data_IF_640956258411
#
_entry.id   IF_640956258411
#
_cell.length_a   1.000
_cell.length_b   1.000
_cell.length_c   1.000
_cell.angle_alpha   90.00
_cell.angle_beta   90.00
_cell.angle_gamma   90.00
#
_symmetry.space_group_name_H-M   'P 1'
#
loop_
_entity.id
_entity.type
_entity.pdbx_description
1 polymer ?
#
# COMPACT_ATOMS: atom_id res chain seq x y z
N UNK A 1 -33.50 62.89 -50.27
CA UNK A 1 -32.22 62.85 -49.67
C UNK A 1 -32.73 62.83 -47.69
N UNK A 2 -33.66 63.22 -47.44
CA UNK A 2 -33.42 62.79 -45.76
C UNK A 2 -33.72 61.15 -45.52
N UNK A 3 -34.43 60.73 -46.23
CA UNK A 3 -34.92 59.34 -45.68
C UNK A 3 -33.85 58.28 -45.47
N UNK A 4 -32.61 58.55 -46.32
CA UNK A 4 -31.37 57.49 -46.56
C UNK A 4 -30.52 58.19 -45.15
N UNK A 5 -30.39 59.57 -45.09
CA UNK A 5 -29.70 60.07 -43.32
C UNK A 5 -30.17 59.46 -42.14
N UNK A 6 -31.86 59.39 -42.43
CA UNK A 6 -32.02 58.55 -41.18
C UNK A 6 -32.32 57.33 -41.00
N UNK A 7 -32.40 56.63 -42.23
CA UNK A 7 -31.80 55.09 -42.30
C UNK A 7 -30.33 54.64 -42.05
N UNK A 8 -29.57 55.49 -41.83
CA UNK A 8 -28.04 55.67 -42.00
C UNK A 8 -27.88 55.86 -40.09
N UNK A 9 -28.58 56.71 -39.42
CA UNK A 9 -28.36 57.19 -38.06
C UNK A 9 -29.12 55.79 -37.99
N UNK A 10 -30.38 55.45 -37.80
CA UNK A 10 -30.92 54.19 -37.16
C UNK A 10 -30.01 52.74 -37.05
N UNK A 11 -29.43 52.56 -38.13
CA UNK A 11 -28.71 51.58 -38.14
C UNK A 11 -27.70 51.65 -36.90
N UNK A 12 -26.55 52.74 -37.40
CA UNK A 12 -25.59 53.30 -36.58
C UNK A 12 -26.37 52.77 -34.80
N UNK A 13 -27.59 53.51 -34.38
CA UNK A 13 -27.86 53.42 -33.03
C UNK A 13 -28.05 51.97 -32.82
N UNK A 14 -28.92 50.81 -33.84
CA UNK A 14 -29.18 49.60 -33.72
C UNK A 14 -27.61 48.68 -33.07
N UNK A 15 -26.40 49.48 -33.60
CA UNK A 15 -24.98 48.54 -33.53
C UNK A 15 -24.55 48.78 -32.21
N UNK A 16 -24.58 50.59 -31.86
CA UNK A 16 -24.58 50.88 -30.60
C UNK A 16 -25.39 49.98 -29.33
N UNK A 17 -26.17 49.99 -29.45
CA UNK A 17 -27.16 49.34 -28.82
C UNK A 17 -26.73 47.50 -28.68
N UNK A 18 -26.60 47.05 -29.57
CA UNK A 18 -26.42 45.61 -29.44
C UNK A 18 -24.66 45.64 -28.68
N UNK A 19 -23.12 46.23 -28.81
CA UNK A 19 -22.45 46.87 -28.45
C UNK A 19 -22.59 47.03 -26.59
N UNK A 20 -23.38 48.15 -26.21
CA UNK A 20 -23.99 48.38 -25.21
C UNK A 20 -24.35 47.38 -24.20
N UNK A 21 -25.22 46.50 -24.67
CA UNK A 21 -26.10 45.22 -23.97
C UNK A 21 -24.72 43.97 -23.89
N UNK A 22 -23.98 43.59 -24.82
CA UNK A 22 -22.80 43.11 -25.17
C UNK A 22 -21.89 43.25 -23.80
N UNK A 23 -21.39 44.38 -23.53
CA UNK A 23 -20.18 44.91 -22.47
C UNK A 23 -20.90 44.87 -21.57
N UNK A 24 -22.50 44.69 -20.72
CA UNK A 24 -23.52 44.71 -19.96
C UNK A 24 -22.85 42.93 -19.68
N UNK A 25 -22.98 42.45 -20.43
CA UNK A 25 -23.43 40.85 -20.59
C UNK A 25 -21.99 39.97 -20.02
N UNK A 26 -20.89 40.37 -20.57
CA UNK A 26 -19.77 40.11 -20.71
C UNK A 26 -19.09 40.05 -19.29
N UNK A 27 -19.33 40.92 -18.12
CA UNK A 27 -18.88 40.84 -17.23
C UNK A 27 -19.43 39.74 -16.08
N UNK A 28 -20.45 39.66 -16.10
CA UNK A 28 -21.68 39.22 -15.39
C UNK A 28 -21.28 37.51 -16.16
N UNK A 29 -21.15 37.29 -17.57
CA UNK A 29 -20.71 35.92 -18.04
C UNK A 29 -19.18 35.56 -17.27
N UNK A 30 -18.73 36.47 -16.63
CA UNK A 30 -17.59 35.95 -16.51
C UNK A 30 -17.14 35.86 -15.12
N UNK A 31 -17.77 36.57 -13.92
CA UNK A 31 -18.32 36.21 -13.29
C UNK A 31 -18.50 34.71 -12.89
N UNK A 32 -20.06 34.50 -13.20
CA UNK A 32 -20.62 33.43 -13.42
C UNK A 32 -19.66 31.74 -14.04
N UNK A 33 -18.71 32.48 -14.90
CA UNK A 33 -18.12 31.27 -15.65
C UNK A 33 -17.08 30.53 -14.01
N UNK A 34 -16.29 31.83 -13.71
CA UNK A 34 -15.52 31.53 -12.57
C UNK A 34 -15.79 31.01 -11.51
N UNK A 35 -17.47 31.67 -11.00
CA UNK A 35 -18.18 30.85 -9.53
C UNK A 35 -18.26 29.06 -10.39
N UNK A 36 -18.30 28.87 -11.45
CA UNK A 36 -18.50 27.44 -11.73
C UNK A 36 -17.77 26.37 -11.89
N UNK A 37 -16.34 27.08 -12.64
CA UNK A 37 -15.04 26.67 -12.05
C UNK A 37 -14.08 26.65 -10.83
N UNK A 38 -14.80 27.03 -9.90
CA UNK A 38 -14.15 27.35 -8.82
C UNK A 38 -15.22 25.83 -7.90
N UNK A 39 -16.34 26.28 -7.71
CA UNK A 39 -17.40 24.88 -7.46
C UNK A 39 -16.94 23.44 -8.31
N UNK A 40 -16.33 23.47 -9.28
CA UNK A 40 -16.10 22.66 -9.86
C UNK A 40 -14.70 21.80 -9.35
N UNK A 41 -13.96 23.09 -9.11
CA UNK A 41 -12.51 22.25 -8.41
C UNK A 41 -12.28 22.35 -7.03
N UNK A 42 -13.74 22.31 -6.39
CA UNK A 42 -14.28 22.02 -4.85
C UNK A 42 -14.73 20.87 -4.71
N UNK A 43 -15.60 20.53 -5.64
CA UNK A 43 -16.42 19.23 -5.43
C UNK A 43 -15.22 18.38 -6.27
N UNK A 44 -14.39 18.43 -7.27
CA UNK A 44 -13.04 17.41 -7.64
C UNK A 44 -12.45 17.39 -6.05
N UNK A 45 -11.39 18.49 -5.95
CA UNK A 45 -10.75 17.63 -4.43
C UNK A 45 -11.85 17.52 -3.57
N UNK A 46 -12.66 17.49 -3.16
CA UNK A 46 -13.51 16.59 -2.33
C UNK A 46 -13.93 14.97 -2.24
N UNK A 47 -14.42 14.84 -4.14
CA UNK A 47 -14.40 13.71 -4.28
C UNK A 47 -12.56 13.27 -4.46
N UNK A 48 -11.60 13.24 -4.68
CA UNK A 48 -9.90 13.05 -4.28
C UNK A 48 -10.13 12.59 -3.34
N UNK A 49 -10.18 13.47 -2.15
CA UNK A 49 -10.57 13.25 -0.91
C UNK A 49 -11.12 11.84 -0.52
N UNK A 50 -12.13 12.13 -0.68
CA UNK A 50 -12.99 10.79 -0.14
C UNK A 50 -12.06 9.25 -1.25
N UNK A 51 -11.86 9.26 -2.12
CA UNK A 51 -11.26 8.26 -2.95
C UNK A 51 -10.14 7.91 -1.64
N UNK A 52 -9.08 8.93 -1.73
CA UNK A 52 -7.94 8.56 -0.97
C UNK A 52 -8.40 7.83 0.52
N UNK A 53 -8.95 8.13 1.24
CA UNK A 53 -9.59 7.65 2.10
C UNK A 53 -10.13 6.63 2.37
N UNK A 54 -11.35 6.15 1.09
CA UNK A 54 -12.01 4.98 0.70
C UNK A 54 -10.87 3.65 0.45
N UNK A 55 -9.74 4.18 -0.13
CA UNK A 55 -8.27 3.43 -0.80
C UNK A 55 -7.68 3.02 0.83
N UNK A 56 -7.56 3.93 1.70
CA UNK A 56 -6.31 4.10 2.78
C UNK A 56 -7.47 2.91 3.61
N UNK A 57 -8.70 3.17 3.97
CA UNK A 57 -9.24 2.37 3.89
C UNK A 57 -9.38 0.44 4.03
N UNK A 58 -9.54 0.50 2.74
CA UNK A 58 -9.83 -0.73 2.23
C UNK A 58 -8.56 -1.16 2.08
N UNK A 59 -7.10 -0.89 2.02
CA UNK A 59 -5.70 -1.13 2.13
C UNK A 59 -5.57 -1.44 3.87
N UNK A 60 -5.96 -0.92 4.39
CA UNK A 60 -5.83 -1.26 6.05
C UNK A 60 -6.83 -2.84 6.46
N UNK A 61 -8.17 -2.50 5.62
CA UNK A 61 -8.55 -3.87 5.86
C UNK A 61 -8.17 -5.14 5.23
N UNK A 62 -7.47 -4.88 4.10
CA UNK A 62 -6.97 -5.96 3.07
C UNK A 62 -5.66 -6.30 3.84
N UNK A 63 -4.84 -5.56 4.88
CA UNK A 63 -3.38 -5.83 5.29
C UNK A 63 -4.22 -6.44 6.50
N UNK A 64 -5.12 -6.14 7.65
CA UNK A 64 -5.97 -7.12 8.92
C UNK A 64 -6.37 -8.43 8.11
N UNK A 65 -6.85 -8.37 7.48
CA UNK A 65 -7.18 -9.97 6.66
C UNK A 65 -6.11 -11.30 6.63
N UNK A 66 -4.96 -10.38 5.81
CA UNK A 66 -3.97 -10.83 5.61
C UNK A 66 -2.83 -11.97 6.80
N UNK A 67 -2.70 -10.50 7.74
CA UNK A 67 -2.21 -10.59 9.00
C UNK A 67 -2.92 -12.08 9.57
N UNK A 68 -4.81 -11.91 9.54
CA UNK A 68 -5.59 -12.80 10.09
C UNK A 68 -5.10 -14.43 9.25
N UNK A 69 -5.31 -14.13 8.37
CA UNK A 69 -5.21 -15.69 7.49
C UNK A 69 -4.08 -15.94 7.50
N UNK A 70 -2.75 -15.23 7.90
CA UNK A 70 -1.52 -16.08 7.70
C UNK A 70 -1.37 -16.20 9.55
N UNK A 71 -1.74 -15.37 10.49
CA UNK A 71 -1.76 -16.03 11.85
C UNK A 71 -2.48 -17.09 12.11
N UNK A 72 -3.68 -17.24 11.59
CA UNK A 72 -4.64 -18.51 11.61
C UNK A 72 -3.66 -20.11 10.90
N UNK A 73 -3.06 -19.68 10.08
CA UNK A 73 -2.27 -20.80 9.27
C UNK A 73 -0.95 -20.88 9.63
N UNK A 74 -0.13 -19.91 10.35
CA UNK A 74 0.69 -20.52 11.65
C UNK A 74 0.13 -21.20 12.95
N UNK A 75 -1.12 -20.74 13.00
CA UNK A 75 -1.31 -21.30 14.44
C UNK A 75 -1.90 -22.90 13.75
N UNK A 76 -2.50 -23.11 12.99
CA UNK A 76 -2.80 -24.63 12.52
C UNK A 76 -1.51 -25.18 12.27
N UNK A 77 -0.48 -24.49 11.12
CA UNK A 77 1.10 -25.47 11.45
C UNK A 77 1.99 -25.87 12.44
N UNK A 78 1.64 -24.45 13.62
CA UNK A 78 2.19 -24.48 14.87
C UNK A 78 1.44 -25.89 15.70
N UNK A 79 0.12 -26.51 15.51
CA UNK A 79 -0.77 -27.03 16.21
C UNK A 79 -0.57 -28.67 15.66
N UNK A 80 -0.63 -28.93 13.94
CA UNK A 80 0.25 -29.45 13.40
C UNK A 80 1.33 -30.05 13.72
N UNK A 81 2.33 -29.45 14.09
CA UNK A 81 3.61 -29.40 14.24
C UNK A 81 4.32 -30.15 15.52
N UNK A 82 3.58 -29.39 16.77
CA UNK A 82 3.95 -29.61 17.77
C UNK A 82 3.97 -30.87 18.63
N UNK A 83 3.05 -31.57 18.17
CA UNK A 83 3.25 -33.59 18.70
C UNK A 83 4.06 -34.11 17.84
N UNK A 84 4.75 -33.91 16.98
CA UNK A 84 5.44 -34.56 15.82
C UNK A 84 6.78 -34.20 15.29
N UNK A 85 7.52 -34.88 16.18
CA UNK A 85 9.05 -34.43 16.55
C UNK A 85 9.90 -34.99 15.41
N UNK A 86 8.82 -36.59 15.34
CA UNK A 86 9.99 -37.48 13.91
C UNK A 86 9.74 -36.52 12.75
N UNK A 87 8.31 -35.97 12.67
CA UNK A 87 8.27 -35.42 11.21
C UNK A 87 8.69 -34.18 10.86
N UNK A 88 9.11 -33.24 11.95
CA UNK A 88 10.15 -32.61 12.15
C UNK A 88 11.74 -32.87 12.00
N UNK A 89 12.11 -34.03 12.22
CA UNK A 89 13.23 -34.69 11.95
C UNK A 89 13.36 -34.62 10.36
N UNK A 90 12.46 -35.60 10.15
CA UNK A 90 12.44 -36.24 8.68
C UNK A 90 12.34 -35.06 7.15
N UNK A 91 11.25 -34.14 7.84
CA UNK A 91 11.19 -32.70 7.24
C UNK A 91 12.81 -32.09 6.92
N UNK A 92 13.06 -31.65 8.06
CA UNK A 92 14.30 -31.51 7.89
C UNK A 92 15.39 -32.23 7.21
N UNK A 93 15.42 -32.99 7.82
CA UNK A 93 16.82 -34.29 6.97
C UNK A 93 16.21 -33.75 4.99
N UNK A 94 14.86 -34.08 4.91
CA UNK A 94 14.40 -34.28 2.98
C UNK A 94 14.84 -32.51 3.26
N UNK A 95 14.80 -31.30 3.76
CA UNK A 95 14.69 -29.57 2.97
C UNK A 95 16.34 -30.17 2.85
N UNK A 96 17.22 -30.41 3.74
CA UNK A 96 18.89 -30.72 3.46
C UNK A 96 19.19 -31.80 2.14
N UNK A 97 18.25 -32.55 1.62
CA UNK A 97 18.39 -33.24 0.61
C UNK A 97 18.16 -32.88 -0.70
N UNK A 98 17.48 -32.06 -0.67
CA UNK A 98 16.60 -30.91 -1.62
C UNK A 98 17.58 -30.03 -2.39
N UNK A 99 18.17 -29.32 -1.16
CA UNK A 99 19.49 -28.50 -1.19
C UNK A 99 20.70 -28.47 -2.15
N UNK A 100 21.02 -29.62 -2.90
CA UNK A 100 21.66 -29.54 -3.71
C UNK A 100 23.17 -29.68 -3.31
N UNK A 101 23.86 -30.75 -2.53
CA UNK A 101 25.25 -30.78 -2.58
C UNK A 101 26.06 -29.74 -1.57
N UNK A 102 25.31 -28.93 -1.16
CA UNK A 102 25.93 -27.83 -0.18
C UNK A 102 25.61 -28.24 1.26
N UNK A 103 27.01 -28.94 1.62
CA UNK A 103 26.89 -29.19 2.72
C UNK A 103 26.73 -28.62 4.18
N UNK A 104 25.28 -28.29 4.74
CA UNK A 104 25.12 -27.31 5.81
C UNK A 104 25.64 -27.80 6.80
N UNK A 105 26.72 -27.33 7.18
CA UNK A 105 27.07 -27.24 8.71
C UNK A 105 25.97 -26.41 9.92
N UNK A 106 24.93 -27.04 10.19
CA UNK A 106 24.51 -26.64 11.54
C UNK A 106 25.39 -26.61 12.60
N UNK A 107 25.83 -25.54 13.15
CA UNK A 107 26.83 -25.54 14.20
C UNK A 107 25.84 -25.64 15.71
N UNK A 108 25.26 -26.51 15.95
CA UNK A 108 24.41 -26.48 16.86
C UNK A 108 25.53 -26.46 18.71
N UNK A 109 25.63 -24.91 18.94
CA UNK A 109 26.36 -25.12 20.70
C UNK A 109 25.79 -25.80 21.53
N UNK A 110 26.38 -27.06 21.36
CA UNK A 110 25.89 -28.00 23.04
C UNK A 110 26.50 -27.05 23.80
N UNK A 111 25.78 -26.51 24.57
CA UNK A 111 26.21 -25.85 26.21
C UNK A 111 27.29 -26.92 26.92
N UNK A 112 28.67 -27.30 26.20
CA UNK A 112 29.10 -28.30 27.12
C UNK A 112 30.40 -28.48 26.25
N UNK A 113 30.82 -27.51 25.66
CA UNK A 113 32.68 -28.01 25.06
C UNK A 113 33.31 -28.47 26.34
N UNK A 114 33.00 -29.33 27.45
CA UNK A 114 34.28 -30.01 28.49
C UNK A 114 34.11 -31.11 27.71
N UNK A 115 35.31 -31.41 27.48
CA UNK A 115 35.65 -33.12 26.94
C UNK A 115 35.68 -33.50 28.16
N UNK A 116 34.94 -34.89 28.75
CA UNK A 116 34.50 -34.89 29.35
C UNK A 116 36.17 -36.81 29.16
N UNK A 117 37.07 -36.20 29.31
CA UNK A 117 38.34 -36.66 29.87
C UNK A 117 38.26 -37.60 30.92
N UNK A 118 38.39 -39.01 30.32
CA UNK A 118 38.58 -40.19 31.25
C UNK A 118 38.72 -39.86 32.82
N UNK A 119 37.84 -39.73 33.66
CA UNK A 119 37.49 -40.10 34.99
C UNK A 119 37.43 -40.92 35.43
N UNK A 120 38.84 -41.19 35.62
CA UNK A 120 39.15 -42.51 36.60
C UNK A 120 39.70 -43.95 36.02
N UNK A 121 40.49 -43.72 35.01
CA UNK A 121 41.68 -45.06 34.84
C UNK A 121 43.18 -44.55 35.59
N UNK A 122 43.37 -44.07 36.57
CA UNK A 122 44.41 -43.97 37.06
C UNK A 122 44.47 -44.16 38.45
N UNK A 123 45.06 -45.29 38.77
CA UNK A 123 45.41 -44.85 40.20
C UNK A 123 44.89 -46.81 41.34
N UNK A 124 44.62 -47.87 40.74
CA UNK A 124 45.68 -48.53 41.83
C UNK A 124 46.37 -50.37 41.12
N UNK A 125 47.61 -49.76 40.39
CA UNK A 125 48.42 -51.19 39.92
C UNK A 125 49.70 -50.95 40.55
N UNK A 126 49.93 -51.57 41.89
CA UNK A 126 51.39 -51.81 42.24
C UNK A 126 52.17 -50.48 43.16
N UNK A 127 52.42 -50.96 44.41
CA UNK A 127 52.94 -52.09 45.01
C UNK A 127 53.62 -51.30 46.08
N UNK A 128 53.87 -52.66 47.28
CA UNK A 128 54.27 -52.11 49.00
C UNK A 128 54.11 -51.15 49.51
#
# INVERSE_FOLDING_TARGET
MIKELKMGFGAGAAILIGISAWMAAYPSYRVYSAKMHGEAELAQATQNKQIIVQQAQAEKEAEVLKAQGTAEANKIIGNSLAGNEAYLRWLWVNKLDSGGNEKTVVYVPTDGMVPQLEMGRIGNGAVK
#
